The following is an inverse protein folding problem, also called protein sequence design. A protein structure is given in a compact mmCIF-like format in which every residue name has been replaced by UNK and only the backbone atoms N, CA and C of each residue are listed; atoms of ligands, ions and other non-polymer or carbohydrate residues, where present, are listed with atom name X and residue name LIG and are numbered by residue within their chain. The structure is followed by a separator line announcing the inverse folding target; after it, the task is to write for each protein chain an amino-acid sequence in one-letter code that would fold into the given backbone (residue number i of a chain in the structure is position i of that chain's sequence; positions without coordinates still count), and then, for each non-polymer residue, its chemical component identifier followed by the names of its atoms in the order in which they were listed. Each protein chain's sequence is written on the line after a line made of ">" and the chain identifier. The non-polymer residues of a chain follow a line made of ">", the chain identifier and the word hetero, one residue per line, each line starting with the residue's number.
data_IF_482908159682
#
_entry.id   IF_482908159682
#
_cell.length_a   1.000
_cell.length_b   1.000
_cell.length_c   1.000
_cell.angle_alpha   90.00
_cell.angle_beta   90.00
_cell.angle_gamma   90.00
#
_symmetry.space_group_name_H-M   'P 1'
#
loop_
_entity.id
_entity.type
_entity.pdbx_description
1 polymer ?
#
# COMPACT_ATOMS: atom_id res chain seq x y z
N UNK A 1 5.49 -18.56 -1.63
CA UNK A 1 6.85 -19.80 -1.49
C UNK A 1 7.86 -18.93 -0.70
N UNK A 2 8.43 -19.76 0.22
CA UNK A 2 9.33 -19.55 0.75
C UNK A 2 10.59 -20.26 0.01
N UNK A 3 11.89 -20.16 0.95
CA UNK A 3 13.10 -20.60 -0.23
C UNK A 3 13.06 -21.73 0.62
N UNK A 4 12.33 -22.60 1.36
CA UNK A 4 12.14 -24.14 1.92
C UNK A 4 11.61 -24.34 0.91
N UNK A 5 9.87 -24.30 0.38
CA UNK A 5 9.38 -24.62 -0.52
C UNK A 5 9.92 -25.08 -1.90
N UNK A 6 10.83 -23.78 -2.10
CA UNK A 6 11.52 -24.22 -3.36
C UNK A 6 12.69 -24.79 -3.40
N UNK A 7 13.73 -25.09 -2.33
CA UNK A 7 13.95 -26.27 -2.29
C UNK A 7 13.68 -27.53 -1.97
N UNK A 8 12.41 -28.32 -1.27
CA UNK A 8 11.43 -28.91 -2.14
C UNK A 8 11.55 -29.13 -3.12
N UNK A 9 10.85 -28.04 -3.72
CA UNK A 9 9.96 -28.87 -5.32
C UNK A 9 11.46 -28.89 -6.28
N UNK A 10 12.76 -28.38 -6.08
CA UNK A 10 13.86 -28.72 -6.77
C UNK A 10 14.61 -29.26 -6.55
N UNK A 11 14.31 -30.08 -5.39
CA UNK A 11 15.60 -31.24 -4.93
C UNK A 11 16.93 -30.27 -4.72
N UNK A 12 17.01 -29.32 -4.31
CA UNK A 12 18.40 -28.55 -4.36
C UNK A 12 18.49 -27.69 -2.98
N UNK A 13 19.63 -28.10 -2.20
CA UNK A 13 19.91 -27.21 -0.89
C UNK A 13 19.33 -25.83 -0.67
N UNK A 14 18.89 -25.31 0.36
CA UNK A 14 18.61 -23.67 0.97
C UNK A 14 19.95 -23.25 0.39
N UNK A 15 21.06 -23.16 0.87
CA UNK A 15 22.24 -22.30 0.98
C UNK A 15 22.62 -22.36 -0.72
N UNK A 16 22.32 -23.36 -1.62
CA UNK A 16 22.47 -23.52 -3.20
C UNK A 16 21.26 -22.68 -3.93
N UNK A 17 20.05 -22.15 -3.13
CA UNK A 17 19.44 -21.43 -3.96
C UNK A 17 19.28 -20.35 -3.00
N UNK A 18 19.84 -19.90 -2.08
CA UNK A 18 20.37 -18.27 -1.41
C UNK A 18 22.06 -17.75 -1.81
N UNK A 19 22.64 -18.65 -2.17
CA UNK A 19 23.82 -18.58 -3.35
C UNK A 19 23.42 -17.51 -4.53
N UNK A 20 22.27 -18.37 -4.92
CA UNK A 20 22.32 -18.43 -6.52
C UNK A 20 21.53 -16.72 -6.76
N UNK A 21 20.39 -16.52 -5.39
CA UNK A 21 19.90 -15.46 -5.07
C UNK A 21 21.00 -14.27 -4.81
N UNK A 22 22.06 -14.36 -4.13
CA UNK A 22 23.09 -13.87 -4.29
C UNK A 22 24.30 -13.46 -5.25
N UNK A 23 24.16 -13.84 -6.07
CA UNK A 23 24.21 -13.93 -7.44
C UNK A 23 23.88 -13.56 -8.25
N UNK A 24 22.48 -12.94 -8.16
CA UNK A 24 21.37 -12.57 -8.83
C UNK A 24 21.25 -13.65 -9.84
N UNK A 25 20.92 -15.39 -9.76
CA UNK A 25 20.93 -15.69 -10.73
C UNK A 25 18.94 -16.08 -10.89
N UNK A 26 18.97 -16.11 -9.18
CA UNK A 26 17.11 -15.99 -8.97
C UNK A 26 16.78 -14.50 -8.26
N UNK A 27 15.48 -14.38 -8.50
CA UNK A 27 15.21 -12.86 -7.66
C UNK A 27 13.99 -13.60 -7.25
N UNK A 28 13.56 -12.84 -6.20
CA UNK A 28 12.33 -13.17 -5.75
C UNK A 28 11.51 -11.61 -6.45
N UNK A 29 10.02 -12.34 -6.99
CA UNK A 29 9.41 -11.89 -7.36
C UNK A 29 7.94 -11.74 -6.59
N UNK A 30 7.34 -10.43 -6.17
CA UNK A 30 5.88 -10.51 -5.60
C UNK A 30 5.12 -10.20 -6.74
N UNK A 31 3.91 -10.86 -7.21
CA UNK A 31 2.99 -10.98 -8.33
C UNK A 31 1.75 -10.26 -7.25
N UNK A 32 2.01 -9.03 -6.77
CA UNK A 32 0.49 -8.18 -6.41
C UNK A 32 -0.58 -8.84 -7.36
N UNK A 33 -1.98 -8.90 -6.80
CA UNK A 33 -3.22 -8.98 -7.89
C UNK A 33 -3.17 -7.21 -8.02
N UNK A 34 -3.16 -6.68 -9.39
CA UNK A 34 -3.29 -5.42 -9.71
C UNK A 34 -5.03 -5.34 -10.15
N UNK A 35 -5.56 -4.28 -9.81
CA UNK A 35 -6.99 -4.03 -10.18
C UNK A 35 -7.08 -4.18 -11.35
N UNK A 36 -8.17 -4.69 -12.25
CA UNK A 36 -8.09 -4.55 -13.60
C UNK A 36 -8.97 -3.61 -14.61
N UNK A 37 -8.24 -2.86 -14.63
CA UNK A 37 -8.52 -1.80 -15.83
C UNK A 37 -9.09 -1.75 -16.86
N UNK A 38 -9.95 -1.67 -17.39
CA UNK A 38 -10.90 -1.01 -18.91
C UNK A 38 -10.10 -0.13 -19.51
N UNK A 39 -10.15 0.17 -20.94
CA UNK A 39 -9.83 0.98 -21.47
C UNK A 39 -10.96 2.10 -21.27
N UNK A 40 -12.04 1.93 -20.56
CA UNK A 40 -12.45 3.52 -20.42
C UNK A 40 -12.15 3.94 -19.16
N UNK A 41 -11.98 3.10 -18.05
CA UNK A 41 -11.32 3.47 -16.83
C UNK A 41 -9.59 4.32 -17.03
N UNK A 42 -8.90 3.58 -17.83
CA UNK A 42 -7.53 4.09 -18.24
C UNK A 42 -8.16 5.42 -19.02
N UNK A 43 -8.61 5.71 -19.53
CA UNK A 43 -9.26 7.29 -20.49
C UNK A 43 -10.22 7.85 -19.75
N UNK A 44 -10.61 7.83 -18.62
CA UNK A 44 -11.04 8.79 -17.18
C UNK A 44 -10.25 8.88 -16.95
N UNK A 45 -9.39 8.09 -16.12
CA UNK A 45 -8.44 8.41 -15.27
C UNK A 45 -7.02 9.61 -16.06
N UNK A 46 -6.68 9.45 -17.10
CA UNK A 46 -6.15 10.11 -18.09
C UNK A 46 -6.81 11.26 -18.18
N UNK A 47 -8.05 11.46 -18.65
CA UNK A 47 -8.82 12.82 -18.75
C UNK A 47 -8.37 13.70 -17.10
N UNK A 48 -8.63 12.95 -16.11
CA UNK A 48 -9.08 13.71 -14.91
C UNK A 48 -7.31 14.38 -14.91
N UNK A 49 -6.39 13.76 -15.22
CA UNK A 49 -5.01 14.19 -14.90
C UNK A 49 -4.52 15.50 -15.70
N UNK A 50 -5.39 15.41 -17.10
CA UNK A 50 -5.28 16.00 -17.89
C UNK A 50 -5.95 17.60 -17.53
N UNK A 51 -7.29 17.43 -17.37
CA UNK A 51 -7.91 18.83 -16.54
C UNK A 51 -7.33 19.03 -15.21
N UNK A 52 -6.89 18.55 -14.39
CA UNK A 52 -5.88 18.66 -13.29
C UNK A 52 -4.96 19.83 -13.18
N UNK A 53 -4.08 19.93 -14.73
CA UNK A 53 -3.28 20.65 -15.53
C UNK A 53 -3.86 22.12 -15.55
N UNK A 54 -2.90 23.07 -14.81
CA UNK A 54 -3.35 24.42 -14.80
C UNK A 54 -3.20 25.20 -16.22
N UNK A 55 -4.39 25.58 -16.72
CA UNK A 55 -4.42 26.16 -18.10
C UNK A 55 -3.25 27.76 -18.55
N UNK A 56 -3.31 28.07 -17.29
CA UNK A 56 -2.01 29.12 -17.05
C UNK A 56 -0.64 28.69 -17.53
N UNK A 57 -0.88 27.50 -16.95
CA UNK A 57 0.90 27.31 -16.87
C UNK A 57 1.22 26.44 -17.99
N UNK A 58 0.57 26.27 -18.87
CA UNK A 58 0.59 25.55 -20.52
C UNK A 58 1.09 26.73 -21.53
N UNK A 59 1.94 26.25 -22.61
CA UNK A 59 2.70 25.08 -22.74
C UNK A 59 3.84 25.55 -22.22
N UNK A 60 4.55 26.21 -21.64
CA UNK A 60 5.88 26.77 -21.20
C UNK A 60 6.60 25.97 -19.83
N UNK A 61 5.54 25.89 -19.21
CA UNK A 61 5.54 25.10 -18.21
C UNK A 61 4.58 24.54 -17.00
N UNK A 62 4.24 23.43 -17.86
CA UNK A 62 2.62 22.87 -17.56
C UNK A 62 2.78 22.54 -16.04
N UNK A 63 2.38 22.89 -14.81
CA UNK A 63 2.26 22.46 -13.28
C UNK A 63 0.37 22.01 -13.17
N UNK A 64 0.55 21.15 -12.06
CA UNK A 64 -0.98 20.58 -11.99
C UNK A 64 -1.45 22.09 -11.05
N UNK A 65 -2.93 22.22 -11.10
CA UNK A 65 -3.72 23.20 -10.00
C UNK A 65 -3.04 23.06 -8.55
N UNK A 66 -3.17 23.94 -8.00
CA UNK A 66 -2.67 24.17 -6.30
C UNK A 66 -3.85 23.25 -5.47
N UNK A 67 -4.82 22.77 -5.92
CA UNK A 67 -5.88 22.62 -5.23
C UNK A 67 -6.48 23.27 -3.71
N UNK A 68 -5.84 24.02 -3.70
CA UNK A 68 -6.46 24.93 -2.27
C UNK A 68 -7.82 24.74 -1.82
N UNK A 69 -8.99 24.54 -3.20
CA UNK A 69 -10.31 24.46 -3.40
C UNK A 69 -11.22 23.33 -3.14
N UNK A 70 -10.20 22.18 -2.75
CA UNK A 70 -10.47 20.50 -2.97
C UNK A 70 -10.37 19.91 -1.72
N UNK A 71 -11.18 19.37 -1.12
CA UNK A 71 -10.98 18.82 0.33
C UNK A 71 -11.15 17.14 -0.31
N UNK A 72 -10.52 16.44 0.09
CA UNK A 72 -10.50 14.97 -0.21
C UNK A 72 -10.92 14.19 1.42
N UNK A 73 -11.45 12.92 0.99
CA UNK A 73 -12.37 12.70 1.85
C UNK A 73 -12.31 11.14 1.06
N UNK A 74 -12.01 10.02 2.39
CA UNK A 74 -11.54 8.60 2.10
C UNK A 74 -12.03 7.73 3.59
N UNK A 75 -12.56 6.75 3.26
CA UNK A 75 -12.79 5.74 4.19
C UNK A 75 -11.87 4.45 4.30
N UNK A 76 -11.62 4.42 5.67
CA UNK A 76 -10.72 2.90 5.51
C UNK A 76 -10.91 1.96 7.04
N UNK A 77 -11.12 0.72 6.52
CA UNK A 77 -11.66 -0.17 7.39
C UNK A 77 -10.32 -1.02 7.96
N UNK A 78 -10.04 -0.55 9.61
CA UNK A 78 -9.19 -1.20 10.02
C UNK A 78 -9.57 -2.65 10.55
N UNK A 79 -9.11 -3.69 10.77
CA UNK A 79 -9.75 -5.06 11.62
C UNK A 79 -8.26 -4.75 12.74
N UNK A 80 -9.41 -5.09 13.98
CA UNK A 80 -8.86 -4.91 15.41
C UNK A 80 -7.82 -5.83 15.42
N UNK A 81 -7.56 -7.04 14.93
CA UNK A 81 -6.71 -7.94 15.12
C UNK A 81 -6.55 -8.32 13.51
N UNK A 82 -5.07 -8.51 13.44
CA UNK A 82 -4.38 -8.80 12.14
C UNK A 82 -4.39 -10.49 11.94
N UNK A 83 -4.79 -10.70 10.89
CA UNK A 83 -5.17 -12.02 10.41
C UNK A 83 -3.59 -13.09 11.14
N UNK A 84 -2.40 -11.92 10.55
CA UNK A 84 -1.10 -13.02 10.83
C UNK A 84 -0.52 -11.91 11.68
N UNK A 85 0.22 -12.50 12.97
CA UNK A 85 1.12 -11.44 14.04
C UNK A 85 2.22 -12.45 13.98
N UNK A 86 3.52 -11.71 14.06
CA UNK A 86 4.45 -12.64 14.24
C UNK A 86 4.93 -12.47 15.87
N UNK A 87 5.16 -13.51 16.52
CA UNK A 87 5.45 -14.03 17.90
C UNK A 87 6.88 -14.23 17.94
N UNK A 88 7.32 -13.38 18.81
CA UNK A 88 9.03 -13.79 19.31
C UNK A 88 8.45 -14.82 20.48
N UNK A 89 9.26 -16.04 20.64
CA UNK A 89 8.73 -16.82 21.54
C UNK A 89 9.91 -17.35 21.51
N UNK A 90 10.30 -17.77 23.63
CA UNK A 90 11.36 -18.70 23.68
C UNK A 90 10.92 -20.07 23.36
N UNK A 91 12.39 -20.92 23.58
CA UNK A 91 12.57 -22.14 23.70
C UNK A 91 11.43 -22.82 23.79
N UNK A 92 11.39 -22.66 25.05
CA UNK A 92 10.21 -23.32 26.50
C UNK A 92 8.95 -22.59 26.45
N UNK A 93 8.25 -21.76 25.69
CA UNK A 93 6.97 -21.40 25.65
C UNK A 93 6.14 -21.96 24.63
N UNK A 94 4.91 -22.15 24.67
CA UNK A 94 3.65 -22.58 23.93
C UNK A 94 3.43 -22.15 22.71
N UNK A 95 2.91 -22.48 22.05
CA UNK A 95 2.79 -21.59 20.61
C UNK A 95 1.43 -20.24 21.15
N UNK A 96 1.02 -19.63 20.79
CA UNK A 96 -0.01 -18.34 21.13
C UNK A 96 -1.36 -18.86 20.57
N UNK A 97 -2.16 -19.75 21.20
CA UNK A 97 -3.90 -19.92 20.37
C UNK A 97 -4.34 -19.10 19.77
N UNK A 98 -4.88 -18.47 18.91
CA UNK A 98 -5.79 -17.10 18.70
C UNK A 98 -6.86 -17.70 17.73
N UNK A 99 -7.89 -18.54 17.87
CA UNK A 99 -8.96 -18.76 17.06
C UNK A 99 -10.15 -17.75 17.09
N UNK A 100 -10.74 -17.64 15.72
CA UNK A 100 -11.79 -16.89 15.26
C UNK A 100 -12.36 -17.87 14.12
N UNK A 101 -13.86 -17.95 14.21
CA UNK A 101 -14.69 -18.58 13.60
C UNK A 101 -14.20 -18.07 11.77
N UNK A 102 -14.20 -17.13 11.71
CA UNK A 102 -14.00 -16.51 10.09
C UNK A 102 -13.50 -15.14 10.34
N UNK A 103 -12.75 -14.44 9.14
CA UNK A 103 -12.12 -13.55 8.53
C UNK A 103 -13.64 -12.17 9.10
N UNK A 104 -14.69 -12.74 8.63
CA UNK A 104 -15.59 -11.72 8.83
C UNK A 104 -16.20 -11.53 10.32
N UNK A 105 -16.01 -11.69 11.02
CA UNK A 105 -16.03 -11.88 12.27
C UNK A 105 -15.09 -11.15 13.30
N UNK A 106 -14.20 -10.94 12.74
CA UNK A 106 -13.15 -9.86 13.61
C UNK A 106 -13.94 -8.53 13.54
N UNK A 107 -13.81 -8.03 14.56
CA UNK A 107 -14.51 -6.52 14.50
C UNK A 107 -13.60 -5.40 13.46
N UNK A 108 -14.16 -4.77 13.01
CA UNK A 108 -14.17 -3.66 12.07
C UNK A 108 -14.15 -2.04 12.20
N UNK A 109 -13.37 -1.63 12.62
CA UNK A 109 -13.57 -0.10 12.88
C UNK A 109 -13.81 0.84 11.34
N UNK A 110 -14.63 1.65 11.17
CA UNK A 110 -13.91 2.43 9.83
C UNK A 110 -13.63 3.89 10.55
N UNK A 111 -12.83 4.40 10.13
CA UNK A 111 -12.08 5.61 10.45
C UNK A 111 -12.33 6.72 9.00
N UNK A 112 -13.20 7.35 8.59
CA UNK A 112 -13.35 8.54 7.67
C UNK A 112 -12.75 9.52 7.97
N UNK A 113 -11.35 9.88 6.71
CA UNK A 113 -10.42 10.80 7.40
C UNK A 113 -10.99 12.24 6.08
N UNK A 114 -10.62 13.16 6.45
CA UNK A 114 -10.97 14.36 5.64
C UNK A 114 -9.57 14.69 5.49
N UNK A 115 -8.69 15.55 4.60
CA UNK A 115 -7.67 16.02 4.04
C UNK A 115 -7.86 17.47 3.17
N UNK A 116 -7.21 17.78 3.25
CA UNK A 116 -6.78 19.12 2.17
C UNK A 116 -5.70 19.41 2.09
N UNK A 117 -5.04 20.40 1.45
CA UNK A 117 -3.40 20.74 0.72
C UNK A 117 -3.63 21.65 2.48
N UNK A 118 -2.30 21.69 3.15
CA UNK A 118 -1.61 22.22 4.68
C UNK A 118 -1.93 23.60 3.64
N UNK A 119 -1.52 24.75 4.68
CA UNK A 119 -2.18 26.38 4.42
C UNK A 119 -0.57 27.06 5.56
N UNK A 120 0.08 27.41 4.86
CA UNK A 120 1.37 28.22 5.17
C UNK A 120 1.09 29.53 5.20
N UNK A 121 1.81 30.38 6.30
CA UNK A 121 1.74 32.11 5.91
C UNK A 121 3.00 32.30 6.99
N UNK A 122 3.89 33.21 5.63
CA UNK A 122 5.32 33.16 6.41
C UNK A 122 6.47 32.19 6.82
N UNK A 123 6.28 31.23 6.19
CA UNK A 123 6.65 29.91 6.78
C UNK A 123 6.67 29.30 7.66
N UNK A 124 4.98 29.96 8.55
CA UNK A 124 4.75 28.75 9.10
C UNK A 124 3.09 28.51 9.12
N UNK A 125 3.33 26.97 9.10
CA UNK A 125 2.28 25.98 8.95
C UNK A 125 0.85 26.89 10.09
N UNK A 126 -0.01 27.26 9.11
CA UNK A 126 -1.24 27.89 9.51
C UNK A 126 -2.57 26.34 10.06
N UNK A 127 -2.62 25.45 9.05
CA UNK A 127 -3.03 24.47 8.67
C UNK A 127 -2.22 23.41 8.48
N UNK A 128 -2.58 21.97 9.09
CA UNK A 128 -1.57 20.82 9.14
C UNK A 128 -2.87 20.04 7.74
N UNK A 129 -3.93 20.39 7.43
CA UNK A 129 -4.45 19.74 6.43
C UNK A 129 -5.26 19.06 6.71
N UNK A 130 -5.78 18.68 8.21
CA UNK A 130 -6.55 17.46 8.36
C UNK A 130 -7.35 18.07 9.40
N UNK A 131 -8.65 17.42 9.00
CA UNK A 131 -10.37 17.62 9.48
C UNK A 131 -10.39 16.68 10.16
#
# INVERSE_FOLDING_TARGET
>A
MTIEDMSKRLGVSKSKIMRYMRKGLVRRHYNKIKPYLTAANKKSQLQWCVDMIDPDSTPNDPHFKDLFDHVFIDEKWFFLTQKSSKYYLLPEEDDPHRTSKSKNYIPQLMFLSVTTRPRFRDGVCIFDGKL
#
